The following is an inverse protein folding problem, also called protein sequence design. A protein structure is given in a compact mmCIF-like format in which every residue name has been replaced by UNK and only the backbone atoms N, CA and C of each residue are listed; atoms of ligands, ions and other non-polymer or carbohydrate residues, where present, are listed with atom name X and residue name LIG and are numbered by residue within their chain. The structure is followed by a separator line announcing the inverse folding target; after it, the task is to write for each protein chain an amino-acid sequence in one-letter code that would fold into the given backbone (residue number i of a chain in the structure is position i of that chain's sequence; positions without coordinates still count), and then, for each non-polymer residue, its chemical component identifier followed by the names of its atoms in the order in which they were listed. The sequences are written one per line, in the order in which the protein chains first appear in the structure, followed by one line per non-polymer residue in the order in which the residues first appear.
data_IF_954740305131
#
_entry.id   IF_954740305131
#
_cell.length_a   1.000
_cell.length_b   1.000
_cell.length_c   1.000
_cell.angle_alpha   90.00
_cell.angle_beta   90.00
_cell.angle_gamma   90.00
#
_symmetry.space_group_name_H-M   'P 1'
#
loop_
_entity.id
_entity.type
_entity.pdbx_description
1 polymer ?
#
# COMPACT_ATOMS: atom_id res chain seq x y z
N UNK A 1 -21.13 0.82 -17.17
CA UNK A 1 -19.94 0.53 -16.01
C UNK A 1 -20.21 0.20 -14.81
N UNK A 2 -19.95 -0.37 -13.96
CA UNK A 2 -20.64 -0.69 -12.79
C UNK A 2 -19.53 -0.72 -11.81
N UNK A 3 -19.14 0.49 -10.65
CA UNK A 3 -18.35 0.57 -9.62
C UNK A 3 -18.27 0.05 -8.69
N UNK A 4 -17.70 -0.83 -8.07
CA UNK A 4 -18.14 -1.50 -6.99
C UNK A 4 -16.77 -1.39 -5.61
N UNK A 5 -15.89 -0.51 -6.47
CA UNK A 5 -14.53 -0.59 -5.57
C UNK A 5 -14.61 -0.17 -4.31
N UNK A 6 -13.87 -0.86 -3.28
CA UNK A 6 -14.04 -0.43 -1.89
C UNK A 6 -14.93 -1.08 -1.03
N UNK A 7 -16.01 -1.51 -2.09
CA UNK A 7 -17.71 -1.78 -1.46
C UNK A 7 -17.12 -2.75 -0.76
N UNK A 8 -15.88 -3.60 -0.03
CA UNK A 8 -15.85 -4.62 1.11
C UNK A 8 -16.65 -6.06 0.17
N UNK A 9 -16.54 -6.65 -0.90
CA UNK A 9 -16.90 -7.63 -1.97
C UNK A 9 -15.87 -8.69 -1.47
N UNK A 10 -16.71 -9.35 -0.57
CA UNK A 10 -16.00 -10.79 -0.35
C UNK A 10 -16.63 -11.69 -1.68
N UNK A 11 -15.90 -12.75 -1.44
CA UNK A 11 -15.80 -14.50 -2.37
C UNK A 11 -17.67 -14.73 -2.36
N UNK A 12 -18.50 -14.47 -1.27
CA UNK A 12 -20.11 -14.50 -1.07
C UNK A 12 -20.90 -13.38 -2.07
N UNK A 13 -19.81 -12.14 -1.70
CA UNK A 13 -20.81 -11.16 -2.75
C UNK A 13 -20.18 -11.39 -4.26
N UNK A 14 -19.06 -11.79 -4.53
CA UNK A 14 -19.00 -12.65 -6.13
C UNK A 14 -19.90 -13.32 -6.39
N UNK A 15 -20.36 -14.52 -5.73
CA UNK A 15 -21.37 -15.49 -6.41
C UNK A 15 -22.80 -14.96 -6.00
N UNK A 16 -23.14 -13.75 -5.53
CA UNK A 16 -24.47 -13.28 -5.54
C UNK A 16 -24.23 -12.23 -6.99
N UNK A 17 -23.05 -11.69 -7.25
CA UNK A 17 -23.16 -10.47 -8.37
C UNK A 17 -23.01 -11.83 -9.71
N UNK A 18 -22.41 -13.06 -9.43
CA UNK A 18 -22.50 -13.63 -10.45
C UNK A 18 -23.84 -14.56 -10.99
N UNK A 19 -24.46 -14.96 -9.95
CA UNK A 19 -26.18 -14.91 -10.15
C UNK A 19 -26.43 -14.32 -10.62
N UNK A 20 -26.72 -12.47 -10.16
CA UNK A 20 -27.11 -11.34 -10.78
C UNK A 20 -26.94 -11.40 -12.27
N UNK A 21 -25.52 -11.12 -12.69
CA UNK A 21 -25.05 -11.40 -13.83
C UNK A 21 -25.89 -12.33 -15.02
N UNK A 22 -25.76 -13.49 -14.37
CA UNK A 22 -26.33 -14.80 -15.26
C UNK A 22 -27.75 -14.65 -15.75
N UNK A 23 -28.54 -14.21 -14.56
CA UNK A 23 -29.74 -14.00 -14.46
C UNK A 23 -30.53 -13.39 -14.93
N UNK A 24 -29.92 -12.03 -15.12
CA UNK A 24 -29.81 -10.82 -16.13
C UNK A 24 -28.96 -10.47 -16.65
N UNK A 25 -28.88 -11.29 -18.01
CA UNK A 25 -27.55 -10.38 -18.71
C UNK A 25 -27.52 -8.83 -19.26
N UNK A 26 -27.07 -8.25 -18.18
CA UNK A 26 -27.43 -6.79 -18.11
C UNK A 26 -25.44 -6.33 -19.42
N UNK A 27 -26.42 -4.95 -20.30
CA UNK A 27 -25.50 -4.28 -21.25
C UNK A 27 -24.23 -4.01 -20.44
N UNK A 28 -23.89 -4.50 -19.31
CA UNK A 28 -22.91 -3.93 -18.55
C UNK A 28 -21.19 -4.09 -19.29
N UNK A 29 -20.67 -3.51 -19.97
CA UNK A 29 -19.44 -3.40 -20.26
C UNK A 29 -18.37 -3.61 -19.58
N UNK A 30 -18.43 -2.80 -18.25
CA UNK A 30 -17.36 -3.06 -17.18
C UNK A 30 -18.21 -3.03 -15.95
N UNK A 31 -17.31 -4.05 -15.17
CA UNK A 31 -17.41 -4.23 -13.83
C UNK A 31 -15.60 -4.13 -12.81
N UNK A 32 -15.80 -2.62 -11.92
CA UNK A 32 -14.74 -2.22 -11.12
C UNK A 32 -15.18 -2.73 -9.65
N UNK A 33 -13.92 -4.16 -9.53
CA UNK A 33 -13.75 -4.15 -7.94
C UNK A 33 -12.62 -3.86 -7.77
N UNK A 34 -12.13 -3.26 -7.91
CA UNK A 34 -10.54 -2.61 -7.49
C UNK A 34 -10.93 -2.25 -6.02
N UNK A 35 -9.78 -2.63 -5.13
CA UNK A 35 -10.12 -2.42 -3.56
C UNK A 35 -10.98 -3.54 -3.12
N UNK A 36 -11.40 -4.68 -3.45
CA UNK A 36 -12.32 -5.36 -2.75
C UNK A 36 -10.95 -6.75 -2.07
N UNK A 37 -11.82 -8.04 -1.38
CA UNK A 37 -11.14 -9.13 -1.42
C UNK A 37 -12.00 -10.34 -2.58
N UNK A 38 -12.21 -10.28 -3.24
CA UNK A 38 -13.13 -11.48 -4.00
C UNK A 38 -12.48 -13.33 -3.67
N UNK A 39 -11.51 -13.24 -3.13
CA UNK A 39 -10.45 -14.03 -3.61
C UNK A 39 -10.23 -15.19 -4.86
N UNK A 40 -9.94 -15.89 -4.92
CA UNK A 40 -9.79 -16.44 -5.92
C UNK A 40 -10.73 -17.15 -6.55
N UNK A 41 -12.03 -17.94 -6.31
CA UNK A 41 -12.93 -19.23 -6.16
C UNK A 41 -13.95 -17.84 -6.40
N UNK A 42 -14.16 -16.20 -6.04
CA UNK A 42 -15.01 -15.13 -6.24
C UNK A 42 -14.30 -14.82 -7.50
N UNK A 43 -12.82 -14.20 -7.85
CA UNK A 43 -12.94 -13.94 -9.24
C UNK A 43 -13.02 -14.95 -10.43
N UNK A 44 -12.77 -16.45 -9.97
CA UNK A 44 -13.39 -17.35 -11.05
C UNK A 44 -14.87 -17.85 -11.03
N UNK A 45 -15.89 -17.28 -10.10
CA UNK A 45 -17.49 -17.00 -10.46
C UNK A 45 -17.46 -16.09 -11.24
N UNK A 46 -16.95 -14.94 -11.16
CA UNK A 46 -17.75 -13.83 -11.73
C UNK A 46 -16.68 -14.09 -13.18
N UNK A 47 -15.91 -14.35 -13.81
CA UNK A 47 -14.76 -14.99 -14.95
C UNK A 47 -16.26 -15.59 -15.85
N UNK A 48 -16.44 -16.71 -14.73
CA UNK A 48 -17.33 -17.96 -15.46
C UNK A 48 -18.99 -16.92 -15.85
N UNK A 49 -18.84 -16.23 -15.36
CA UNK A 49 -20.68 -15.70 -15.50
C UNK A 49 -20.01 -14.30 -16.36
N UNK A 50 -19.06 -13.89 -17.09
CA UNK A 50 -18.84 -13.29 -17.94
C UNK A 50 -19.67 -13.51 -19.36
N UNK A 51 -20.41 -12.63 -19.40
CA UNK A 51 -21.07 -12.40 -21.08
C UNK A 51 -19.99 -11.92 -21.52
N UNK A 52 -19.64 -12.15 -22.94
CA UNK A 52 -18.32 -12.02 -23.80
C UNK A 52 -17.48 -10.83 -23.96
N UNK A 53 -18.29 -9.95 -23.77
CA UNK A 53 -18.57 -8.44 -23.67
C UNK A 53 -17.78 -7.87 -22.24
N UNK A 54 -17.79 -8.23 -20.95
CA UNK A 54 -17.65 -8.00 -19.74
C UNK A 54 -16.21 -7.70 -19.60
N UNK A 55 -16.05 -6.34 -19.23
CA UNK A 55 -14.21 -6.13 -18.65
C UNK A 55 -14.41 -6.26 -16.84
N UNK A 56 -13.61 -7.09 -16.53
CA UNK A 56 -13.42 -6.94 -14.88
C UNK A 56 -12.23 -6.54 -14.16
N UNK A 57 -12.64 -5.40 -13.29
CA UNK A 57 -11.24 -4.85 -13.17
C UNK A 57 -10.87 -5.26 -11.64
N UNK A 58 -10.14 -6.19 -11.16
CA UNK A 58 -9.52 -6.30 -9.88
C UNK A 58 -8.22 -5.80 -9.49
N UNK A 59 -7.57 -5.63 -8.21
CA UNK A 59 -6.40 -6.01 -8.35
C UNK A 59 -5.69 -6.60 -6.88
N UNK A 60 -4.80 -7.59 -7.07
CA UNK A 60 -4.02 -9.15 -6.35
C UNK A 60 -3.47 -8.02 -5.16
N UNK A 61 -4.67 -7.13 -4.04
CA UNK A 61 -4.26 -6.39 -2.95
C UNK A 61 -4.03 -7.37 -1.86
N UNK A 62 -4.26 -8.66 -1.85
CA UNK A 62 -4.04 -9.53 -0.56
C UNK A 62 -5.42 -9.40 0.45
N UNK A 63 -4.71 -9.55 1.30
CA UNK A 63 -5.79 -10.31 2.96
C UNK A 63 -5.84 -8.66 3.60
N UNK A 64 -4.83 -7.64 2.69
CA UNK A 64 -5.09 -6.41 3.94
C UNK A 64 -6.37 -5.26 3.60
N UNK A 65 -7.12 -5.81 2.65
CA UNK A 65 -8.13 -5.21 2.04
C UNK A 65 -9.58 -5.58 2.94
N UNK A 66 -9.13 -6.59 3.58
CA UNK A 66 -10.41 -6.74 4.78
C UNK A 66 -10.34 -5.99 5.87
N UNK A 67 -9.32 -4.95 6.57
CA UNK A 67 -8.89 -4.86 7.63
C UNK A 67 -10.15 -3.17 7.61
N UNK A 68 -10.67 -3.01 9.00
CA UNK A 68 -11.31 -1.42 8.75
C UNK A 68 -10.83 -0.29 8.83
N UNK A 69 -11.12 0.12 8.37
CA UNK A 69 -10.54 1.94 8.65
C UNK A 69 -9.35 1.93 7.33
N UNK A 70 -8.72 3.42 7.32
CA UNK A 70 -7.71 3.05 6.67
C UNK A 70 -6.50 2.08 5.87
N UNK A 71 -6.39 1.03 7.38
CA UNK A 71 -5.56 -0.12 7.23
C UNK A 71 -5.74 -1.27 6.15
N UNK A 72 -6.69 -0.87 5.34
CA UNK A 72 -7.56 -1.46 4.27
C UNK A 72 -6.41 -1.42 3.10
N UNK A 73 -5.55 0.13 3.55
CA UNK A 73 -4.21 0.27 2.68
C UNK A 73 -3.17 0.18 2.89
N UNK A 74 -3.25 -0.67 3.50
CA UNK A 74 -1.83 -0.63 4.35
C UNK A 74 -0.54 -0.95 3.35
N UNK A 75 0.17 -0.21 3.22
CA UNK A 75 1.65 -0.48 2.78
C UNK A 75 2.68 -0.70 3.69
N UNK A 76 3.89 -1.80 3.37
CA UNK A 76 4.99 -1.71 4.05
C UNK A 76 5.87 -0.67 3.40
N UNK A 77 6.51 0.39 4.13
CA UNK A 77 7.59 0.97 3.65
C UNK A 77 9.04 0.67 4.15
N UNK A 78 10.01 0.63 3.54
CA UNK A 78 11.63 1.00 3.88
C UNK A 78 12.35 1.81 3.88
N UNK A 79 13.06 2.44 4.18
CA UNK A 79 13.79 3.49 4.08
C UNK A 79 14.98 2.95 3.26
N UNK A 80 15.83 4.29 2.67
CA UNK A 80 16.48 3.90 1.21
C UNK A 80 17.99 4.25 2.17
N UNK A 81 18.69 3.36 2.73
CA UNK A 81 20.14 3.57 3.13
C UNK A 81 20.80 4.32 1.42
N UNK A 82 21.00 4.63 0.64
CA UNK A 82 21.49 5.29 -0.18
C UNK A 82 21.04 6.82 -0.18
N UNK A 83 19.93 7.41 0.23
CA UNK A 83 19.30 8.62 0.28
C UNK A 83 19.36 9.17 2.05
N UNK A 84 19.67 8.14 2.98
CA UNK A 84 19.77 8.90 4.08
C UNK A 84 20.69 9.56 4.42
N UNK A 85 21.09 10.75 4.97
CA UNK A 85 21.91 11.45 5.60
C UNK A 85 23.19 10.49 6.68
N UNK A 86 24.13 11.10 6.74
CA UNK A 86 25.29 10.49 7.27
C UNK A 86 25.05 10.13 8.75
N UNK A 87 24.23 11.23 9.62
CA UNK A 87 23.59 11.34 10.82
C UNK A 87 22.40 10.87 11.01
N UNK A 88 21.98 9.44 10.10
CA UNK A 88 21.19 8.80 10.82
C UNK A 88 21.57 7.14 10.42
N UNK A 89 20.80 6.57 11.79
CA UNK A 89 21.42 5.23 11.37
C UNK A 89 19.96 4.52 11.42
N UNK A 90 20.06 3.67 10.36
CA UNK A 90 19.21 2.80 9.60
C UNK A 90 19.30 1.37 10.52
N UNK A 91 18.06 0.69 11.19
CA UNK A 91 17.92 -0.26 11.93
C UNK A 91 16.98 -1.03 11.41
N UNK A 92 16.39 -2.31 11.41
CA UNK A 92 15.19 -3.03 12.08
C UNK A 92 15.14 -3.35 10.63
N UNK A 93 16.22 -3.80 9.56
CA UNK A 93 15.81 -4.14 7.92
C UNK A 93 15.20 -2.74 7.14
N UNK A 94 16.02 -1.50 7.65
CA UNK A 94 15.42 0.11 7.48
C UNK A 94 14.17 0.21 7.54
N UNK A 95 13.43 0.03 8.85
CA UNK A 95 11.82 0.21 8.78
C UNK A 95 12.30 0.83 9.60
N UNK A 96 13.22 1.53 10.71
CA UNK A 96 13.59 2.37 11.83
C UNK A 96 14.69 3.22 11.55
N UNK A 97 14.65 4.41 12.22
CA UNK A 97 15.65 5.31 11.89
C UNK A 97 15.89 6.14 13.45
N UNK A 98 17.01 6.35 13.88
CA UNK A 98 17.27 7.06 14.83
C UNK A 98 18.58 7.86 14.21
N UNK A 99 18.61 9.64 15.18
CA UNK A 99 19.30 10.43 14.99
C UNK A 99 20.95 10.31 15.40
N UNK A 100 21.97 10.22 15.07
CA UNK A 100 23.03 9.80 15.99
C UNK A 100 23.53 11.03 16.40
N UNK A 101 24.56 10.78 17.52
CA UNK A 101 25.37 11.81 18.09
C UNK A 101 26.14 12.94 16.59
N UNK A 102 26.15 14.40 16.85
CA UNK A 102 26.69 14.81 15.86
C UNK A 102 28.52 14.68 15.07
N UNK A 103 29.01 13.70 15.78
CA UNK A 103 30.60 13.10 15.48
C UNK A 103 30.17 11.74 15.29
N UNK A 104 29.42 10.59 15.14
CA UNK A 104 29.00 9.47 14.82
C UNK A 104 28.34 9.12 13.51
N UNK A 105 29.11 9.69 12.12
CA UNK A 105 28.58 9.47 10.86
C UNK A 105 28.45 7.88 10.37
N UNK A 106 27.45 7.69 9.95
CA UNK A 106 27.19 6.22 9.30
C UNK A 106 27.90 6.14 8.07
N UNK A 107 29.05 5.18 7.73
CA UNK A 107 29.56 5.04 7.03
C UNK A 107 28.71 4.42 5.40
N UNK A 108 27.78 5.31 5.08
CA UNK A 108 27.18 4.91 3.57
C UNK A 108 28.15 5.35 2.42
N UNK A 109 27.80 4.53 1.57
CA UNK A 109 28.74 5.18 0.42
C UNK A 109 28.76 6.27 0.06
N UNK A 110 29.14 6.92 -0.88
CA UNK A 110 29.18 8.63 -1.44
C UNK A 110 27.43 8.02 -2.44
N UNK A 111 26.45 8.81 -2.76
CA UNK A 111 25.84 8.54 -3.66
C UNK A 111 24.94 10.06 -4.33
N UNK A 112 24.60 10.13 -5.39
CA UNK A 112 23.56 11.05 -5.97
C UNK A 112 22.67 11.46 -5.25
N UNK A 113 21.94 11.09 -4.56
CA UNK A 113 21.07 11.28 -4.32
C UNK A 113 20.72 11.14 -2.30
N UNK A 114 21.81 11.24 -2.09
CA UNK A 114 21.93 11.16 -0.09
C UNK A 114 21.81 12.85 -0.19
N UNK A 115 21.14 12.91 0.95
CA UNK A 115 21.06 14.00 1.75
C UNK A 115 22.16 14.52 2.58
N UNK A 116 23.08 15.66 2.14
CA UNK A 116 24.08 15.46 3.21
C UNK A 116 23.85 17.16 3.97
N UNK A 117 23.12 17.36 4.05
CA UNK A 117 22.71 18.69 4.90
C UNK A 117 21.69 18.96 5.84
N UNK A 118 20.47 18.35 5.69
CA UNK A 118 19.67 17.77 6.97
C UNK A 118 19.37 16.52 6.75
N UNK A 119 19.53 15.81 8.16
CA UNK A 119 18.92 14.84 8.70
C UNK A 119 17.93 14.38 7.72
N UNK A 120 17.85 13.72 6.32
CA UNK A 120 16.45 12.95 5.90
C UNK A 120 16.78 11.96 5.75
N UNK A 121 15.89 11.23 5.27
CA UNK A 121 15.85 9.90 4.69
C UNK A 121 14.78 10.05 3.70
N UNK A 122 14.27 9.21 2.43
CA UNK A 122 13.36 8.67 1.89
C UNK A 122 13.08 7.20 1.67
N UNK A 123 12.08 6.45 1.33
CA UNK A 123 11.67 5.40 1.36
C UNK A 123 11.73 5.02 -0.11
N UNK A 124 12.37 3.63 -0.21
CA UNK A 124 12.66 3.02 -1.46
C UNK A 124 11.10 2.83 -2.47
N UNK A 125 10.20 2.94 -1.33
CA UNK A 125 8.98 2.14 -2.37
C UNK A 125 8.35 3.48 -2.84
N UNK A 126 7.98 3.80 -4.10
CA UNK A 126 7.03 4.76 -4.75
C UNK A 126 5.67 4.55 -4.61
N UNK A 127 5.15 5.17 -3.48
CA UNK A 127 3.82 4.16 -3.50
C UNK A 127 3.04 5.43 -4.46
N UNK A 128 2.08 4.28 -5.06
CA UNK A 128 0.76 5.40 -6.33
C UNK A 128 -0.59 4.59 -5.61
N UNK A 129 -1.52 5.60 -5.85
CA UNK A 129 -3.16 5.20 -5.55
C UNK A 129 -3.34 5.88 -4.30
N UNK A 130 -4.13 4.41 -3.61
CA UNK A 130 -4.20 4.60 -2.55
C UNK A 130 -3.33 3.58 -1.28
N UNK A 131 -2.90 4.56 -0.75
CA UNK A 131 -1.55 3.82 0.51
C UNK A 131 -1.83 4.04 2.08
N UNK A 132 -1.32 3.49 2.93
CA UNK A 132 -1.72 4.19 3.97
C UNK A 132 -0.79 3.66 4.70
N UNK A 133 -0.07 4.16 6.04
CA UNK A 133 1.21 3.84 6.54
C UNK A 133 1.00 4.60 7.93
N UNK A 134 1.77 3.99 9.19
CA UNK A 134 1.80 4.61 10.36
C UNK A 134 3.82 4.48 10.41
N UNK A 135 3.83 6.14 11.32
CA UNK A 135 5.30 5.92 11.82
C UNK A 135 5.00 6.02 13.50
N UNK A 136 5.49 5.62 13.95
CA UNK A 136 6.04 5.87 15.68
C UNK A 136 6.90 6.56 15.69
N UNK A 137 6.87 8.15 16.54
CA UNK A 137 7.60 9.20 16.82
C UNK A 137 8.40 8.56 18.39
N UNK A 138 9.16 8.62 18.69
CA UNK A 138 9.33 8.31 20.20
C UNK A 138 10.33 9.87 20.14
N UNK A 139 9.45 10.45 21.70
CA UNK A 139 10.30 11.41 22.43
C UNK A 139 11.54 11.36 22.11
N UNK A 140 13.01 12.57 21.74
CA UNK A 140 14.21 12.78 22.15
C UNK A 140 14.18 13.05 23.63
N UNK A 141 15.37 12.98 24.50
CA UNK A 141 15.13 13.28 25.50
C UNK A 141 15.96 14.85 25.10
N UNK A 142 15.70 15.25 24.06
CA UNK A 142 16.34 16.71 23.55
C UNK A 142 15.03 16.68 22.60
N UNK A 143 14.71 17.86 23.20
CA UNK A 143 13.33 18.23 22.65
C UNK A 143 13.38 18.82 21.08
N UNK A 144 12.22 18.51 20.28
CA UNK A 144 12.21 19.55 19.23
C UNK A 144 12.66 18.56 18.06
N UNK A 145 12.41 17.57 17.49
CA UNK A 145 11.99 17.08 16.07
C UNK A 145 10.79 16.35 15.51
N UNK A 146 9.85 17.53 15.50
CA UNK A 146 8.29 16.91 14.66
C UNK A 146 8.94 16.66 13.39
N UNK A 147 9.46 15.97 13.19
CA UNK A 147 9.55 15.90 11.49
C UNK A 147 8.58 15.02 10.84
N UNK A 148 7.84 16.04 10.22
CA UNK A 148 6.77 15.14 9.39
C UNK A 148 7.26 14.29 8.52
N UNK A 149 6.90 13.13 8.03
CA UNK A 149 7.16 12.59 7.30
C UNK A 149 6.27 12.34 6.12
#
# INVERSE_FOLDING_TARGET
LCRLSGCRVTQRGCDSLASALCSNPSHLRELDLRYNHPGDSGVKALSAAKLDTLTLLVDNGGENRTKPGPRKYGCQLTLDPNTAHRGLSLSEGNRKVTHTLWREEQPYPDHPERFEHVPQVVCRESVCERCYWEAECSESEWGGWDGFL
#
